data_IF_098796432606
#
_entry.id   IF_098796432606
#
_cell.length_a   1.000
_cell.length_b   1.000
_cell.length_c   1.000
_cell.angle_alpha   90.00
_cell.angle_beta   90.00
_cell.angle_gamma   90.00
#
_symmetry.space_group_name_H-M   'P 1'
#
loop_
_entity.id
_entity.type
_entity.pdbx_description
1 polymer ?
#
# COMPACT_ATOMS: atom_id res chain seq x y z
N UNK A 1 -62.27 67.11 6.22
CA UNK A 1 -61.32 66.18 5.85
C UNK A 1 -60.82 65.14 6.22
N UNK A 2 -61.49 63.81 6.29
CA UNK A 2 -60.81 62.47 6.43
C UNK A 2 -59.56 62.04 7.40
N UNK A 3 -60.26 61.53 8.46
CA UNK A 3 -59.11 60.47 9.48
C UNK A 3 -59.10 58.85 8.10
N UNK A 4 -58.24 58.53 8.47
CA UNK A 4 -57.98 56.95 9.22
C UNK A 4 -56.59 56.48 9.21
N UNK A 5 -56.50 56.19 10.63
CA UNK A 5 -55.52 55.05 11.03
C UNK A 5 -55.30 54.09 10.12
N UNK A 6 -54.19 53.13 10.33
CA UNK A 6 -54.13 51.45 10.16
C UNK A 6 -52.82 51.93 9.31
N UNK A 7 -51.82 50.80 9.07
CA UNK A 7 -51.42 50.03 9.99
C UNK A 7 -50.58 48.75 9.02
N UNK A 8 -49.16 49.26 9.28
CA UNK A 8 -48.30 48.22 9.04
C UNK A 8 -47.44 48.63 10.00
N UNK A 9 -46.91 47.22 11.01
CA UNK A 9 -45.91 46.83 12.03
C UNK A 9 -45.14 46.05 10.68
N UNK A 10 -44.15 46.71 10.04
CA UNK A 10 -43.18 46.50 9.22
C UNK A 10 -42.67 44.59 9.84
N UNK A 11 -42.74 43.64 9.53
CA UNK A 11 -42.47 42.34 10.02
C UNK A 11 -40.78 42.01 10.36
N UNK A 12 -40.21 42.72 11.34
CA UNK A 12 -38.97 42.61 11.62
C UNK A 12 -38.47 41.19 11.37
N UNK A 13 -37.73 41.11 9.84
CA UNK A 13 -37.52 39.51 9.54
C UNK A 13 -36.30 39.34 10.29
N UNK A 14 -36.65 38.91 11.76
CA UNK A 14 -35.44 38.16 11.72
C UNK A 14 -34.98 36.97 11.29
N UNK A 15 -33.69 37.44 10.36
CA UNK A 15 -32.43 36.62 9.65
C UNK A 15 -32.47 35.77 11.00
N UNK A 16 -32.82 35.22 11.66
CA UNK A 16 -31.99 34.30 12.07
C UNK A 16 -30.17 33.81 11.25
N UNK A 17 -29.80 34.45 11.79
CA UNK A 17 -28.11 33.66 11.39
C UNK A 17 -28.33 32.18 11.40
N UNK A 18 -28.88 31.38 10.60
CA UNK A 18 -29.06 30.31 10.92
C UNK A 18 -27.74 29.87 10.94
N UNK A 19 -27.21 28.77 11.65
CA UNK A 19 -25.82 28.11 12.16
C UNK A 19 -25.58 27.73 10.92
N UNK A 20 -24.70 28.09 9.90
CA UNK A 20 -24.72 27.67 8.57
C UNK A 20 -23.94 26.86 8.26
N UNK A 21 -24.92 25.55 7.65
CA UNK A 21 -23.96 24.51 6.91
C UNK A 21 -22.51 25.13 6.37
N UNK A 22 -21.22 23.84 6.81
CA UNK A 22 -20.45 24.83 6.08
C UNK A 22 -19.57 23.37 5.98
N UNK A 23 -18.79 23.74 4.87
CA UNK A 23 -17.73 22.40 3.70
C UNK A 23 -16.60 23.49 3.61
N UNK A 24 -15.55 23.24 4.15
CA UNK A 24 -14.33 23.41 3.32
C UNK A 24 -13.34 22.94 3.49
N UNK A 25 -12.21 22.70 2.88
CA UNK A 25 -10.67 21.76 3.05
C UNK A 25 -9.61 22.83 3.11
N UNK A 26 -8.63 22.57 3.47
CA UNK A 26 -7.57 22.96 4.21
C UNK A 26 -6.31 23.33 2.64
N UNK A 27 -6.79 22.51 1.72
CA UNK A 27 -6.12 22.53 0.10
C UNK A 27 -7.03 21.86 -0.94
N UNK A 28 -7.26 22.72 -1.87
CA UNK A 28 -7.62 22.34 -3.20
C UNK A 28 -6.94 20.84 -3.72
N UNK A 29 -5.91 21.22 -3.90
CA UNK A 29 -5.20 19.55 -4.22
C UNK A 29 -4.14 18.82 -3.17
N UNK A 30 -4.48 17.45 -3.31
CA UNK A 30 -3.45 16.74 -2.12
C UNK A 30 -2.52 15.69 -2.72
N UNK A 31 -1.51 15.38 -2.03
CA UNK A 31 -0.86 14.62 -2.52
C UNK A 31 -0.83 13.35 -1.98
N UNK A 32 0.10 12.00 -1.89
CA UNK A 32 0.26 10.82 -1.34
C UNK A 32 0.84 11.20 0.30
N UNK A 33 0.55 11.06 0.89
CA UNK A 33 0.59 10.45 2.02
C UNK A 33 0.72 8.88 3.08
N UNK A 34 1.96 8.08 2.72
CA UNK A 34 1.69 6.94 2.63
C UNK A 34 1.45 6.54 1.55
N UNK A 35 -0.04 5.24 2.17
CA UNK A 35 -0.52 4.83 0.70
C UNK A 35 -2.12 5.96 0.47
N UNK A 36 -2.56 6.69 0.83
CA UNK A 36 -3.13 7.39 0.66
C UNK A 36 -3.01 8.96 0.62
N UNK A 37 -3.89 9.69 -0.26
CA UNK A 37 -4.04 11.12 0.71
C UNK A 37 -5.52 11.44 0.89
N UNK A 38 -4.54 12.00 2.27
CA UNK A 38 -5.42 12.73 3.34
C UNK A 38 -6.10 14.13 3.26
N UNK A 39 -7.44 13.99 2.84
CA UNK A 39 -7.70 15.19 2.79
C UNK A 39 -8.52 16.16 4.23
N UNK A 40 -8.35 16.62 4.80
CA UNK A 40 -8.58 18.02 6.04
C UNK A 40 -9.45 18.92 5.73
N UNK A 41 -10.56 19.05 6.53
CA UNK A 41 -11.39 20.24 6.28
C UNK A 41 -12.18 20.29 6.92
N UNK A 42 -13.72 21.60 7.37
CA UNK A 42 -14.20 21.97 8.51
C UNK A 42 -15.55 21.23 7.91
N UNK A 43 -16.48 20.79 8.53
CA UNK A 43 -17.73 21.19 8.49
C UNK A 43 -18.73 21.34 9.91
N UNK A 44 -19.72 22.05 9.73
CA UNK A 44 -20.59 22.51 10.57
C UNK A 44 -22.35 21.95 10.07
N UNK A 45 -22.91 21.93 10.71
CA UNK A 45 -24.42 21.44 10.91
C UNK A 45 -24.87 20.07 10.15
N UNK A 46 -23.99 19.26 10.18
CA UNK A 46 -23.93 17.66 9.78
C UNK A 46 -22.94 17.18 10.35
N UNK A 47 -23.30 16.05 10.62
CA UNK A 47 -22.41 14.88 11.76
C UNK A 47 -21.29 14.21 10.70
N UNK A 48 -22.09 14.29 9.48
CA UNK A 48 -20.90 13.76 8.09
C UNK A 48 -20.86 14.36 7.26
N UNK A 49 -18.99 13.78 6.37
CA UNK A 49 -19.08 14.16 5.44
C UNK A 49 -18.49 12.78 4.18
N UNK A 50 -19.79 13.05 3.21
CA UNK A 50 -19.89 12.15 2.25
C UNK A 50 -18.96 12.12 1.20
N UNK A 51 -18.27 11.38 0.84
CA UNK A 51 -17.06 11.52 0.04
C UNK A 51 -17.32 10.39 -1.45
N UNK A 52 -17.09 10.97 -2.48
CA UNK A 52 -16.76 10.03 -3.94
C UNK A 52 -15.67 9.98 -4.68
N UNK A 53 -15.21 8.62 -4.78
CA UNK A 53 -13.41 8.85 -5.30
C UNK A 53 -14.16 7.35 -6.46
N UNK A 54 -12.78 7.44 -7.71
CA UNK A 54 -12.35 6.28 -8.31
C UNK A 54 -12.22 4.59 -8.03
N UNK A 55 -11.96 4.83 -6.25
CA UNK A 55 -11.84 3.67 -5.74
C UNK A 55 -12.46 3.27 -4.72
N UNK A 56 -14.27 4.36 -4.86
CA UNK A 56 -15.28 4.22 -4.15
C UNK A 56 -15.46 5.32 -3.30
N UNK A 57 -17.09 4.77 -2.45
CA UNK A 57 -17.69 5.70 -1.95
C UNK A 57 -17.46 6.15 -0.42
N UNK A 58 -17.41 6.49 0.20
CA UNK A 58 -17.54 6.42 1.87
C UNK A 58 -18.38 7.67 2.38
N UNK A 59 -17.80 7.45 3.84
CA UNK A 59 -18.60 8.98 4.64
C UNK A 59 -17.98 8.86 5.92
N UNK A 60 -17.34 9.93 6.25
CA UNK A 60 -16.63 9.90 7.35
C UNK A 60 -17.02 10.72 8.56
N UNK A 61 -17.31 10.81 10.15
CA UNK A 61 -17.73 11.72 11.04
C UNK A 61 -17.13 13.50 10.86
N UNK A 62 -17.95 14.17 11.34
CA UNK A 62 -17.15 15.05 12.14
C UNK A 62 -17.41 15.35 13.13
N UNK A 63 -15.98 15.83 13.59
CA UNK A 63 -15.35 15.60 14.91
C UNK A 63 -15.14 16.81 15.56
N UNK A 64 -15.88 17.59 16.41
CA UNK A 64 -15.43 19.04 16.75
C UNK A 64 -15.03 19.84 15.78
N UNK A 65 -16.25 20.01 14.75
CA UNK A 65 -16.10 21.18 13.10
C UNK A 65 -15.21 20.29 11.98
N UNK A 66 -14.39 19.44 12.71
CA UNK A 66 -13.09 19.16 11.61
C UNK A 66 -13.78 17.41 11.44
N UNK A 67 -13.11 17.17 9.73
CA UNK A 67 -13.28 16.22 9.06
C UNK A 67 -12.01 15.21 8.48
N UNK A 68 -12.10 14.04 8.44
CA UNK A 68 -11.01 13.82 7.36
C UNK A 68 -11.11 12.35 6.50
N UNK A 69 -10.96 13.02 5.45
CA UNK A 69 -11.17 11.60 4.29
C UNK A 69 -9.72 11.45 3.66
N UNK A 70 -9.71 9.86 4.17
CA UNK A 70 -8.44 9.31 3.49
C UNK A 70 -8.80 8.40 2.26
N UNK A 71 -8.34 8.96 1.06
CA UNK A 71 -8.71 8.21 -0.10
C UNK A 71 -7.50 7.40 -0.81
N UNK A 72 -7.44 6.23 -1.71
CA UNK A 72 -6.49 5.67 -2.12
C UNK A 72 -6.31 6.64 -3.07
N UNK A 73 -4.66 6.74 -3.29
CA UNK A 73 -3.91 7.26 -4.36
C UNK A 73 -4.00 6.58 -5.62
N UNK A 74 -4.56 6.80 -7.05
CA UNK A 74 -4.58 6.24 -8.09
C UNK A 74 -3.45 6.73 -9.07
N UNK A 75 -3.18 6.01 -10.22
CA UNK A 75 -2.47 6.00 -11.46
C UNK A 75 -2.74 7.41 -11.89
N UNK A 76 -3.50 8.06 -12.05
CA UNK A 76 -4.38 9.41 -12.46
C UNK A 76 -4.67 10.00 -11.62
N UNK A 77 -4.36 11.76 -11.94
CA UNK A 77 -4.92 12.79 -10.99
C UNK A 77 -6.66 12.08 -11.09
N UNK A 78 -7.24 11.99 -9.84
CA UNK A 78 -8.45 11.97 -9.28
C UNK A 78 -9.05 13.37 -8.72
N UNK A 79 -10.44 13.32 -8.95
CA UNK A 79 -11.79 14.41 -8.37
C UNK A 79 -12.19 13.79 -7.38
N UNK A 80 -12.12 14.10 -5.96
CA UNK A 80 -12.90 13.66 -4.79
C UNK A 80 -14.11 14.26 -4.72
N UNK A 81 -15.42 14.30 -4.60
CA UNK A 81 -16.45 15.00 -4.42
C UNK A 81 -16.66 14.95 -3.34
N UNK A 82 -16.99 15.61 -2.34
CA UNK A 82 -17.27 16.09 -0.91
C UNK A 82 -18.50 16.67 -0.74
N UNK A 83 -19.71 16.37 0.17
CA UNK A 83 -20.65 16.64 0.31
C UNK A 83 -21.32 16.63 1.76
N UNK A 84 -21.92 17.34 2.31
CA UNK A 84 -22.40 17.62 3.39
C UNK A 84 -23.51 18.47 3.81
N UNK A 85 -24.53 17.66 3.65
CA UNK A 85 -26.07 18.00 3.68
C UNK A 85 -26.11 18.43 1.67
N UNK A 86 -26.51 19.70 1.75
CA UNK A 86 -26.80 20.64 0.38
C UNK A 86 -25.77 20.58 -0.22
N UNK A 87 -24.49 20.85 0.63
CA UNK A 87 -22.59 21.75 0.57
C UNK A 87 -21.88 21.02 -0.49
N UNK A 88 -21.41 20.98 -1.79
CA UNK A 88 -20.25 19.91 -2.61
C UNK A 88 -19.34 20.64 -2.65
N UNK A 89 -18.36 20.06 -2.58
CA UNK A 89 -16.64 20.47 -2.48
C UNK A 89 -16.16 19.70 -3.56
N UNK A 90 -15.83 20.08 -4.47
CA UNK A 90 -14.51 18.89 -4.60
C UNK A 90 -13.40 19.36 -5.06
N UNK A 91 -12.42 18.29 -4.75
CA UNK A 91 -10.72 18.63 -4.66
C UNK A 91 -9.93 17.47 -5.69
N UNK A 92 -8.86 18.19 -5.99
CA UNK A 92 -7.67 16.85 -6.30
C UNK A 92 -7.03 16.03 -6.04
N UNK A 93 -6.51 14.95 -6.13
CA UNK A 93 -5.53 13.77 -5.52
C UNK A 93 -4.78 13.86 -6.71
N UNK A 94 -3.60 14.11 -6.43
CA UNK A 94 -2.63 14.20 -7.86
C UNK A 94 -2.22 12.39 -8.23
N UNK A 95 -2.13 12.46 -9.44
CA UNK A 95 -1.68 10.96 -9.59
C UNK A 95 -0.30 10.33 -8.98
N UNK A 96 0.00 9.55 -8.54
CA UNK A 96 0.93 8.68 -8.21
C UNK A 96 1.50 7.61 -8.89
N UNK A 97 2.66 7.52 -9.13
CA UNK A 97 3.50 6.38 -9.90
C UNK A 97 3.10 5.01 -9.10
N UNK A 98 2.86 4.04 -9.92
CA UNK A 98 2.52 2.50 -9.55
C UNK A 98 4.04 2.05 -9.44
N UNK A 99 3.82 1.04 -8.12
CA UNK A 99 4.83 0.07 -8.27
C UNK A 99 4.76 -1.30 -9.21
N UNK A 100 3.64 -1.18 -10.05
CA UNK A 100 3.22 -2.39 -11.45
C UNK A 100 2.09 -3.02 -10.88
N UNK A 101 2.19 -4.31 -11.80
CA UNK A 101 0.86 -5.25 -11.73
C UNK A 101 0.75 -5.79 -10.71
N UNK A 102 0.33 -5.64 -9.56
CA UNK A 102 0.32 -6.36 -7.97
C UNK A 102 0.50 -8.03 -8.41
N UNK A 103 -0.55 -8.80 -9.24
CA UNK A 103 -0.54 -10.02 -9.46
C UNK A 103 1.29 -10.46 -10.00
N UNK A 104 2.00 -9.57 -10.70
CA UNK A 104 3.21 -9.77 -11.18
C UNK A 104 4.00 -9.92 -9.58
N UNK A 105 3.75 -8.43 -8.78
CA UNK A 105 4.51 -8.88 -7.79
C UNK A 105 4.64 -9.63 -6.49
N UNK A 106 3.28 -9.84 -6.99
CA UNK A 106 3.14 -11.09 -5.73
C UNK A 106 3.64 -12.63 -6.54
N UNK A 107 3.33 -13.08 -7.64
CA UNK A 107 3.98 -13.97 -8.36
C UNK A 107 5.44 -13.95 -7.74
N UNK A 108 6.12 -12.91 -8.04
CA UNK A 108 7.43 -12.92 -8.21
C UNK A 108 7.87 -13.22 -6.40
N UNK A 109 7.34 -11.94 -5.46
CA UNK A 109 7.19 -12.10 -3.82
C UNK A 109 7.28 -13.81 -3.85
N UNK A 110 6.04 -14.82 -3.95
CA UNK A 110 5.46 -16.34 -3.28
C UNK A 110 6.95 -17.22 -4.19
N UNK A 111 7.24 -16.98 -5.45
CA UNK A 111 8.25 -17.64 -6.24
C UNK A 111 9.70 -17.37 -5.06
N UNK A 112 10.36 -16.41 -4.96
CA UNK A 112 11.66 -16.24 -3.77
C UNK A 112 11.28 -16.93 -2.58
N UNK A 113 10.00 -16.61 -2.35
CA UNK A 113 9.91 -16.98 -0.74
C UNK A 113 10.00 -18.78 -0.96
N UNK A 114 9.09 -18.98 -1.69
CA UNK A 114 9.05 -20.84 -2.01
C UNK A 114 10.55 -21.45 -2.27
N UNK A 115 11.46 -20.68 -2.92
CA UNK A 115 12.86 -20.83 -3.29
C UNK A 115 13.47 -20.97 -1.98
N UNK A 116 13.41 -19.51 -1.23
CA UNK A 116 14.06 -19.56 0.37
C UNK A 116 13.68 -20.10 1.47
N UNK A 117 13.01 -20.92 1.61
CA UNK A 117 12.09 -22.21 2.34
C UNK A 117 13.09 -23.41 2.42
N UNK A 118 13.59 -23.66 1.01
CA UNK A 118 14.34 -25.23 0.72
C UNK A 118 15.30 -24.88 0.82
N UNK A 119 16.83 -25.98 0.91
CA UNK A 119 17.62 -26.45 0.94
C UNK A 119 18.75 -25.84 0.08
N UNK A 120 19.68 -25.91 0.79
CA UNK A 120 20.90 -24.92 -0.36
C UNK A 120 20.89 -25.66 -1.72
N UNK A 121 21.04 -26.96 -1.54
CA UNK A 121 21.08 -27.72 -2.59
C UNK A 121 20.09 -28.26 -3.58
N UNK A 122 18.90 -27.76 -3.14
CA UNK A 122 17.29 -27.92 -3.74
C UNK A 122 17.59 -26.42 -4.79
N UNK A 123 17.73 -25.26 -3.39
CA UNK A 123 17.90 -23.97 -4.61
C UNK A 123 18.82 -23.59 -5.50
N UNK A 124 19.91 -24.88 -5.46
CA UNK A 124 21.29 -25.08 -6.22
C UNK A 124 20.46 -25.25 -7.54
N UNK A 125 19.95 -26.75 -7.09
CA UNK A 125 18.95 -27.31 -8.52
C UNK A 125 18.08 -26.93 -9.20
N UNK A 126 17.23 -25.67 -9.01
CA UNK A 126 16.37 -24.94 -8.89
C UNK A 126 16.93 -23.96 -10.15
N UNK A 127 18.09 -23.30 -9.28
CA UNK A 127 18.63 -22.31 -10.64
C UNK A 127 19.46 -23.09 -11.70
N UNK A 128 20.33 -24.31 -11.41
CA UNK A 128 20.80 -24.95 -12.84
C UNK A 128 19.63 -25.05 -13.58
N UNK A 129 18.38 -26.05 -13.01
CA UNK A 129 17.22 -25.81 -13.64
C UNK A 129 16.41 -24.85 -14.80
N UNK A 130 16.66 -23.73 -13.66
CA UNK A 130 16.07 -22.93 -15.01
C UNK A 130 17.21 -22.35 -15.75
N UNK A 131 18.51 -22.54 -15.86
CA UNK A 131 19.33 -21.87 -17.14
C UNK A 131 19.14 -22.93 -17.97
N UNK A 132 19.28 -24.26 -17.25
CA UNK A 132 18.97 -25.24 -18.55
C UNK A 132 17.21 -24.90 -19.40
N UNK A 133 16.44 -24.71 -19.02
CA UNK A 133 15.27 -24.32 -19.24
C UNK A 133 15.19 -23.44 -20.16
N UNK A 134 16.46 -22.40 -20.14
CA UNK A 134 16.75 -21.08 -20.89
C UNK A 134 17.08 -21.67 -21.98
N UNK A 135 18.02 -22.56 -22.06
CA UNK A 135 18.75 -22.95 -22.94
C UNK A 135 18.25 -23.65 -23.78
N UNK A 136 16.81 -24.88 -23.70
CA UNK A 136 16.18 -25.59 -23.76
C UNK A 136 15.34 -24.57 -24.97
N UNK A 137 14.62 -23.31 -24.52
CA UNK A 137 13.89 -22.77 -25.43
C UNK A 137 14.53 -21.92 -26.89
N UNK A 138 15.85 -21.98 -26.65
CA UNK A 138 16.69 -21.51 -28.00
C UNK A 138 17.05 -23.02 -29.05
N UNK A 139 17.95 -24.12 -28.66
CA UNK A 139 17.96 -25.07 -28.98
C UNK A 139 17.20 -26.24 -29.27
N UNK A 140 15.31 -25.99 -28.58
CA UNK A 140 14.61 -26.94 -28.83
C UNK A 140 14.02 -27.60 -30.34
N UNK A 141 14.57 -26.66 -31.60
CA UNK A 141 14.69 -27.94 -32.67
C UNK A 141 15.60 -28.65 -32.88
N UNK A 142 16.62 -28.47 -32.62
CA UNK A 142 17.70 -29.47 -32.91
C UNK A 142 18.19 -30.35 -31.92
N UNK A 143 17.29 -30.51 -30.85
CA UNK A 143 17.28 -31.81 -29.70
C UNK A 143 16.67 -33.26 -30.20
N UNK A 144 17.48 -33.92 -29.59
CA UNK A 144 16.84 -35.10 -30.10
C UNK A 144 15.46 -35.60 -29.04
N UNK A 145 14.91 -36.59 -29.26
CA UNK A 145 13.76 -37.44 -28.48
C UNK A 145 14.02 -37.88 -27.22
N UNK A 146 15.65 -38.42 -26.69
CA UNK A 146 16.04 -38.68 -25.61
C UNK A 146 16.17 -37.61 -24.80
N UNK A 147 17.33 -36.49 -25.22
CA UNK A 147 17.28 -35.29 -24.74
C UNK A 147 15.80 -34.37 -24.69
N UNK A 148 14.96 -34.69 -25.04
CA UNK A 148 13.68 -33.57 -24.49
C UNK A 148 12.74 -34.80 -23.46
N UNK A 149 12.97 -36.04 -23.23
CA UNK A 149 12.36 -36.99 -22.31
C UNK A 149 13.66 -36.62 -21.20
N UNK A 150 14.29 -36.34 -21.44
CA UNK A 150 15.24 -36.29 -19.89
C UNK A 150 15.19 -34.55 -19.56
N UNK A 151 15.14 -34.04 -20.35
CA UNK A 151 14.64 -32.58 -19.82
C UNK A 151 12.98 -32.67 -19.25
N UNK A 152 11.94 -33.19 -19.72
CA UNK A 152 10.85 -33.16 -19.57
C UNK A 152 10.67 -34.23 -18.19
N UNK A 153 11.30 -34.89 -17.87
CA UNK A 153 11.77 -35.29 -16.05
C UNK A 153 12.31 -34.56 -15.26
N UNK A 154 13.21 -33.70 -15.41
CA UNK A 154 14.37 -32.87 -15.27
C UNK A 154 12.79 -32.02 -14.50
N UNK A 155 11.86 -30.83 -15.74
CA UNK A 155 10.89 -30.24 -15.71
C UNK A 155 10.46 -30.65 -14.15
N UNK A 156 9.56 -32.08 -14.56
CA UNK A 156 8.51 -32.46 -13.50
C UNK A 156 9.25 -32.87 -11.96
N UNK A 157 10.54 -33.24 -11.91
CA UNK A 157 11.25 -32.85 -11.18
C UNK A 157 11.52 -31.12 -10.52
N UNK A 158 11.60 -30.55 -10.71
CA UNK A 158 11.79 -28.82 -10.46
C UNK A 158 10.35 -28.73 -10.06
N UNK A 159 9.08 -29.43 -10.86
CA UNK A 159 7.80 -28.30 -10.86
C UNK A 159 7.49 -29.21 -9.37
N UNK A 160 7.58 -30.48 -8.93
CA UNK A 160 7.45 -31.40 -7.69
C UNK A 160 7.83 -29.97 -6.36
N UNK A 161 9.43 -30.29 -6.61
CA UNK A 161 9.95 -29.24 -5.69
C UNK A 161 9.53 -28.50 -5.69
N UNK A 162 9.20 -27.55 -6.44
CA UNK A 162 8.62 -26.06 -6.56
C UNK A 162 7.16 -26.53 -5.76
N UNK A 163 6.32 -27.11 -6.06
CA UNK A 163 4.90 -27.51 -5.49
C UNK A 163 4.95 -27.70 -4.45
N UNK A 164 5.86 -28.46 -3.48
CA UNK A 164 6.80 -28.41 -2.49
C UNK A 164 6.48 -27.37 -1.45
N UNK A 165 7.12 -26.55 -1.72
CA UNK A 165 7.71 -25.50 -1.55
C UNK A 165 6.93 -24.30 -1.49
N UNK A 166 6.10 -24.38 -2.57
CA UNK A 166 5.03 -23.22 -2.49
C UNK A 166 3.91 -24.08 -1.25
N UNK A 167 3.73 -25.16 -1.21
CA UNK A 167 2.71 -25.81 -0.51
C UNK A 167 2.85 -25.38 1.63
N UNK A 168 4.68 -25.44 1.73
CA UNK A 168 5.59 -25.55 3.03
C UNK A 168 4.77 -23.72 3.17
N UNK A 169 4.95 -22.91 2.48
CA UNK A 169 5.52 -21.26 2.71
C UNK A 169 4.13 -20.60 2.55
N UNK A 170 2.57 -21.59 1.69
CA UNK A 170 1.72 -20.94 1.51
C UNK A 170 0.87 -20.12 2.45
N UNK A 171 1.31 -20.26 4.45
CA UNK A 171 0.98 -19.07 5.44
C UNK A 171 1.36 -17.92 5.36
N UNK A 172 2.68 -17.68 4.43
CA UNK A 172 3.13 -16.49 4.40
C UNK A 172 3.35 -15.77 2.62
N UNK A 173 2.75 -16.50 2.45
CA UNK A 173 2.81 -16.03 1.05
C UNK A 173 1.59 -14.25 0.58
N UNK A 174 1.84 -14.02 -0.54
CA UNK A 174 0.83 -12.75 -0.73
C UNK A 174 -0.29 -13.34 -1.60
N UNK A 175 -1.33 -13.12 -1.80
CA UNK A 175 -2.42 -13.59 -2.32
C UNK A 175 -2.66 -13.15 -3.59
N UNK A 176 -2.60 -14.11 -4.49
CA UNK A 176 -2.71 -14.18 -6.19
C UNK A 176 -3.17 -12.83 -6.54
N UNK A 177 -4.46 -12.93 -6.20
CA UNK A 177 -5.11 -11.36 -6.40
C UNK A 177 -5.50 -10.71 -5.39
N UNK A 178 -5.88 -9.38 -5.52
CA UNK A 178 -6.15 -7.87 -4.85
C UNK A 178 -7.21 -7.57 -5.23
N UNK A 179 -8.38 -7.22 -4.29
CA UNK A 179 -9.49 -6.14 -4.78
C UNK A 179 -8.91 -4.31 -4.41
N UNK A 180 -9.16 -3.71 -5.81
CA UNK A 180 -9.49 -2.62 -5.37
C UNK A 180 -9.67 -1.92 -4.05
N UNK A 181 -8.86 -1.34 -3.87
CA UNK A 181 -8.93 -0.50 -2.38
C UNK A 181 -7.44 -0.55 -1.17
N UNK A 182 -7.50 -0.26 -0.29
CA UNK A 182 -6.22 -1.14 0.59
C UNK A 182 -6.78 -1.74 2.03
N UNK A 183 -6.59 -3.29 1.51
CA UNK A 183 -6.31 -3.69 2.71
C UNK A 183 -5.32 -4.66 3.41
N UNK A 184 -5.62 -5.14 4.37
CA UNK A 184 -4.56 -6.32 4.52
C UNK A 184 -4.20 -7.60 3.59
N UNK A 185 -3.24 -7.83 3.19
CA UNK A 185 -3.01 -8.85 2.27
C UNK A 185 -2.00 -9.77 3.02
N UNK A 186 -1.51 -9.55 4.17
CA UNK A 186 -0.82 -10.95 4.68
C UNK A 186 -0.63 -10.10 5.72
N UNK A 187 -1.22 -10.94 6.91
CA UNK A 187 -1.25 -10.37 8.10
C UNK A 187 -0.87 -11.65 9.13
N UNK A 188 0.02 -11.77 9.89
CA UNK A 188 0.72 -12.98 10.75
C UNK A 188 1.03 -12.02 12.27
N UNK A 189 1.55 -12.43 13.70
CA UNK A 189 2.08 -12.17 14.65
C UNK A 189 3.03 -11.40 14.16
N UNK A 190 3.77 -11.41 13.13
CA UNK A 190 5.14 -10.85 12.69
C UNK A 190 5.12 -9.93 11.99
N UNK A 191 4.31 -9.77 11.26
CA UNK A 191 4.29 -8.69 10.33
C UNK A 191 2.48 -8.38 9.50
N UNK A 192 2.01 -7.17 9.31
CA UNK A 192 1.13 -7.21 8.24
C UNK A 192 1.28 -6.12 6.95
N UNK A 193 1.57 -7.29 5.95
CA UNK A 193 1.70 -6.47 4.50
C UNK A 193 0.01 -5.55 4.50
N UNK A 194 0.12 -4.24 4.10
CA UNK A 194 -1.03 -4.08 3.59
C UNK A 194 -0.77 -3.52 1.92
N UNK A 195 -1.54 -4.14 1.02
CA UNK A 195 -1.08 -2.56 -0.43
C UNK A 195 -2.41 -1.75 -0.69
N UNK A 196 -2.41 -0.86 -1.39
CA UNK A 196 -3.43 -0.08 -2.11
C UNK A 196 -3.15 -0.19 -3.40
N UNK A 197 -4.39 -0.90 -4.24
CA UNK A 197 -4.61 -1.55 -5.24
C UNK A 197 -5.68 -0.86 -5.93
N UNK A 198 -5.22 -0.27 -7.20
CA UNK A 198 -6.17 0.20 -8.50
C UNK A 198 -6.32 -0.02 -9.30
N UNK A 199 -7.37 -0.96 -9.63
CA UNK A 199 -7.58 -1.80 -11.29
C UNK A 199 -6.33 -2.82 -11.64
N UNK A 200 -6.29 -3.46 -10.46
CA UNK A 200 -4.85 -4.34 -10.78
C UNK A 200 -3.53 -4.21 -10.34
N UNK A 201 -3.27 -2.57 -10.20
CA UNK A 201 -1.92 -2.16 -9.98
C UNK A 201 -1.91 -1.72 -8.69
N UNK A 202 -0.31 -2.03 -8.58
CA UNK A 202 0.11 -1.61 -7.08
C UNK A 202 0.22 -0.46 -6.74
N UNK A 203 -0.22 0.32 -6.24
CA UNK A 203 0.18 1.89 -6.27
C UNK A 203 1.27 2.08 -4.61
N UNK A 204 1.15 1.27 -3.75
CA UNK A 204 1.83 1.39 -2.79
C UNK A 204 1.66 0.01 -1.68
N UNK A 205 2.57 -0.31 -0.81
CA UNK A 205 2.88 -1.15 0.04
C UNK A 205 2.53 -0.56 1.58
N UNK A 206 1.77 -0.96 2.84
CA UNK A 206 2.80 -0.44 3.81
C UNK A 206 2.63 -2.31 4.93
N UNK A 207 4.23 -1.98 5.19
CA UNK A 207 4.58 -3.05 5.97
C UNK A 207 4.51 -2.62 7.69
N UNK A 208 3.47 -3.03 8.32
CA UNK A 208 3.57 -3.00 9.52
C UNK A 208 4.01 -4.03 10.32
N UNK A 209 5.35 -3.98 11.37
CA UNK A 209 5.89 -4.86 11.73
C UNK A 209 5.82 -4.31 13.63
N UNK A 210 5.45 -5.29 14.57
CA UNK A 210 5.74 -4.86 16.10
C UNK A 210 6.75 -4.70 16.34
N UNK A 211 6.94 -3.68 17.19
CA UNK A 211 8.50 -3.72 17.92
C UNK A 211 8.84 -4.35 18.53
N UNK A 212 8.16 -5.66 19.14
CA UNK A 212 8.81 -6.88 20.02
C UNK A 212 9.37 -7.78 18.59
N UNK A 213 9.22 -7.52 17.19
CA UNK A 213 9.41 -8.39 15.94
C UNK A 213 11.24 -7.79 15.91
N UNK A 214 11.96 -6.34 16.11
CA UNK A 214 12.82 -6.21 16.27
C UNK A 214 13.67 -6.87 17.41
N UNK A 215 12.99 -6.90 18.06
CA UNK A 215 13.85 -7.29 19.78
C UNK A 215 14.52 -9.06 19.48
N UNK A 216 13.88 -9.65 19.09
CA UNK A 216 13.83 -10.50 18.52
C UNK A 216 14.67 -11.63 17.47
N UNK A 217 15.75 -11.78 17.56
CA UNK A 217 16.67 -12.25 16.45
C UNK A 217 16.03 -13.29 15.09
N UNK A 218 15.45 -14.35 15.75
CA UNK A 218 14.87 -14.98 14.85
C UNK A 218 13.69 -14.33 13.78
N UNK A 219 12.73 -13.47 14.70
CA UNK A 219 11.39 -13.25 14.37
C UNK A 219 12.21 -11.49 13.30
N UNK A 220 13.09 -10.97 13.95
CA UNK A 220 13.67 -9.82 12.77
C UNK A 220 14.56 -10.51 11.57
N UNK A 221 14.96 -11.66 11.75
CA UNK A 221 15.83 -12.22 10.74
C UNK A 221 14.75 -12.67 9.70
N UNK A 222 13.10 -13.25 9.94
CA UNK A 222 12.25 -13.53 9.40
C UNK A 222 11.54 -12.24 8.80
N UNK A 223 11.20 -11.47 9.35
CA UNK A 223 10.89 -9.69 8.59
C UNK A 223 12.00 -9.78 7.48
N UNK A 224 13.26 -9.76 7.92
CA UNK A 224 14.11 -9.10 7.06
C UNK A 224 14.30 -9.90 5.77
N UNK A 225 13.79 -10.87 5.82
CA UNK A 225 13.76 -12.16 4.45
C UNK A 225 12.62 -11.47 3.97
N UNK A 226 11.91 -11.68 4.45
CA UNK A 226 10.05 -10.87 3.93
C UNK A 226 10.25 -9.41 3.22
N UNK A 227 10.61 -8.73 3.87
CA UNK A 227 10.74 -6.98 3.44
C UNK A 227 12.07 -7.21 2.21
N UNK A 228 12.73 -8.50 2.38
CA UNK A 228 13.92 -7.84 1.10
C UNK A 228 13.32 -8.73 0.44
N UNK A 229 12.76 -9.67 0.30
CA UNK A 229 11.75 -10.29 -1.18
C UNK A 229 10.63 -9.11 -1.66
N UNK A 230 10.42 -8.75 -0.87
CA UNK A 230 9.43 -7.68 -1.16
C UNK A 230 10.21 -6.49 -1.90
N UNK A 231 10.81 -5.75 -1.55
CA UNK A 231 11.97 -4.69 -2.14
C UNK A 231 12.71 -5.70 -3.31
N UNK A 232 12.85 -6.98 -3.37
CA UNK A 232 13.14 -7.36 -4.41
C UNK A 232 12.10 -7.56 -5.69
N UNK A 233 10.65 -7.67 -5.28
CA UNK A 233 9.50 -7.79 -5.84
C UNK A 233 9.18 -6.42 -6.60
N UNK A 234 9.03 -5.69 -5.85
CA UNK A 234 8.96 -4.19 -6.45
C UNK A 234 9.73 -3.36 -7.36
N UNK A 235 10.84 -4.30 -7.36
CA UNK A 235 12.26 -3.57 -8.28
C UNK A 235 13.49 -3.12 -7.55
N UNK A 236 13.33 -2.86 -6.63
CA UNK A 236 14.21 -2.17 -5.24
C UNK A 236 15.54 -3.27 -4.99
N UNK A 237 16.58 -2.42 -4.79
CA UNK A 237 17.77 -3.40 -4.36
C UNK A 237 17.59 -3.81 -3.08
N UNK A 238 17.28 -4.86 -2.33
CA UNK A 238 17.21 -5.26 -1.33
C UNK A 238 18.42 -5.03 -0.32
N UNK A 239 19.55 -5.47 -0.67
CA UNK A 239 20.87 -4.63 -0.20
C UNK A 239 20.91 -3.52 0.63
N UNK A 240 20.51 -2.70 -0.45
CA UNK A 240 20.72 -0.99 -0.22
C UNK A 240 19.70 -1.03 0.83
N UNK A 241 18.39 -1.29 0.46
CA UNK A 241 17.52 -0.97 1.56
C UNK A 241 17.75 -1.31 3.03
N UNK A 242 18.07 -2.74 3.14
CA UNK A 242 18.74 -3.20 4.63
C UNK A 242 19.39 -2.17 4.62
N UNK A 243 20.33 -1.98 4.35
CA UNK A 243 21.55 -1.35 5.15
C UNK A 243 21.38 0.26 5.44
N UNK A 244 20.21 1.05 4.57
CA UNK A 244 19.98 1.60 4.77
C UNK A 244 18.54 1.52 6.44
N UNK A 245 18.36 1.07 5.84
CA UNK A 245 16.94 0.72 7.30
C UNK A 245 17.73 -0.04 8.84
N UNK A 246 18.55 -0.45 8.58
CA UNK A 246 19.63 -0.59 9.95
C UNK A 246 20.34 0.22 10.46
N UNK A 247 20.77 1.42 8.96
CA UNK A 247 21.01 2.88 9.54
C UNK A 247 20.10 3.84 10.52
N UNK A 248 18.92 3.79 9.72
CA UNK A 248 17.59 4.31 10.52
C UNK A 248 17.45 4.16 12.04
N UNK A 249 17.11 2.71 11.87
CA UNK A 249 16.86 2.08 13.02
C UNK A 249 18.17 2.10 14.41
N UNK A 250 19.06 1.90 14.16
CA UNK A 250 20.25 2.85 14.85
C UNK A 250 20.45 3.96 15.43
N UNK A 251 20.36 4.97 14.37
CA UNK A 251 20.06 6.04 14.58
C UNK A 251 19.02 6.83 15.53
N UNK A 252 17.56 6.48 15.17
CA UNK A 252 16.65 5.89 15.63
C UNK A 252 16.54 5.94 17.68
N UNK A 253 17.90 5.26 17.63
CA UNK A 253 17.69 4.77 19.30
C UNK A 253 18.98 5.76 19.68
N UNK A 254 20.12 5.98 19.14
CA UNK A 254 21.14 7.16 19.33
C UNK A 254 20.93 8.15 19.35
N UNK A 255 19.75 8.90 18.66
CA UNK A 255 19.52 10.06 18.73
C UNK A 255 18.74 11.13 19.40
N UNK A 256 17.92 10.81 20.47
CA UNK A 256 16.94 11.51 21.38
C UNK A 256 16.11 12.10 20.69
N UNK A 257 15.23 11.23 20.10
CA UNK A 257 13.91 11.51 19.29
C UNK A 257 13.98 12.40 18.10
N UNK A 258 14.77 11.96 17.17
CA UNK A 258 14.76 12.06 15.78
C UNK A 258 13.92 11.83 15.02
N UNK A 259 12.55 12.82 14.68
CA UNK A 259 11.44 12.49 14.10
C UNK A 259 11.67 12.41 12.50
N UNK A 260 12.76 12.62 12.43
CA UNK A 260 13.40 13.09 10.87
C UNK A 260 13.42 11.50 9.66
N UNK A 261 12.25 10.79 9.92
CA UNK A 261 12.56 9.79 8.90
C UNK A 261 13.09 9.99 7.53
N UNK A 262 14.33 9.59 7.16
CA UNK A 262 15.00 9.50 5.88
C UNK A 262 14.45 9.07 5.51
N UNK A 263 13.68 9.31 3.53
CA UNK A 263 13.51 8.30 2.60
C UNK A 263 14.19 7.24 2.23
N UNK A 264 14.25 5.94 2.14
CA UNK A 264 14.95 5.47 1.45
C UNK A 264 14.93 5.34 0.24
N UNK A 265 15.64 5.23 -1.05
CA UNK A 265 15.24 5.38 -2.16
C UNK A 265 16.46 4.50 -2.54
N UNK A 266 15.52 3.47 -3.52
CA UNK A 266 16.03 2.50 -4.67
C UNK A 266 15.45 2.60 -5.72
N UNK A 267 16.00 2.42 -7.18
CA UNK A 267 15.37 2.27 -8.35
C UNK A 267 14.40 2.70 -8.35
N UNK A 268 13.86 4.23 -8.34
CA UNK A 268 12.73 4.76 -8.01
C UNK A 268 11.57 4.45 -6.95
N UNK A 269 11.60 3.15 -5.86
CA UNK A 269 11.16 3.22 -4.83
C UNK A 269 11.35 3.73 -4.16
N UNK A 270 10.77 4.15 -2.90
CA UNK A 270 10.92 5.21 -2.13
C UNK A 270 10.57 4.09 -0.70
N UNK A 271 11.13 4.29 0.45
CA UNK A 271 10.52 3.37 1.68
C UNK A 271 10.76 4.55 2.78
N UNK A 272 9.22 4.84 2.83
CA UNK A 272 9.20 6.02 3.92
C UNK A 272 8.96 5.49 5.27
N UNK A 273 9.79 5.44 6.22
CA UNK A 273 9.79 4.61 7.69
C UNK A 273 8.49 5.29 8.71
N UNK A 274 8.14 4.84 9.53
CA UNK A 274 7.35 5.28 10.90
C UNK A 274 7.15 4.58 11.93
N UNK A 275 7.24 5.18 13.09
CA UNK A 275 7.07 4.21 14.61
C UNK A 275 6.26 5.15 15.14
N UNK A 276 5.17 4.38 15.67
CA UNK A 276 4.47 4.20 17.06
C UNK A 276 5.04 3.93 18.06
N UNK A 277 4.34 3.37 19.23
CA UNK A 277 4.73 3.27 20.53
C UNK A 277 4.51 1.61 20.41
N UNK A 278 3.89 0.80 19.69
CA UNK A 278 3.71 -0.62 19.24
C UNK A 278 4.66 -0.99 17.96
N UNK A 279 4.14 -0.13 17.35
CA UNK A 279 4.71 -1.05 15.67
C UNK A 279 5.42 -0.12 15.05
N UNK A 280 6.66 -0.43 14.05
CA UNK A 280 7.16 0.39 12.52
C UNK A 280 6.12 0.22 11.48
N UNK A 281 6.20 1.46 10.59
CA UNK A 281 5.44 1.32 9.57
C UNK A 281 6.60 1.65 8.29
N UNK A 282 6.36 0.78 7.07
CA UNK A 282 7.39 1.07 6.29
C UNK A 282 6.21 1.03 4.73
N UNK A 283 6.53 2.50 4.47
CA UNK A 283 5.52 2.44 3.22
C UNK A 283 6.31 2.86 1.60
N UNK A 284 6.12 1.93 0.84
CA UNK A 284 6.55 0.62 -0.07
C UNK A 284 5.74 2.03 -1.01
N UNK A 285 6.34 2.70 -1.74
CA UNK A 285 5.85 3.41 -3.41
C UNK A 285 7.21 3.88 -4.26
N UNK A 286 6.25 4.60 -5.09
CA UNK A 286 6.82 5.46 -6.48
C UNK A 286 7.15 6.82 -6.50
#
# INVERSE_FOLDING_TARGET
>A
MKFWKYGLIGLLALLLVGCGQQLSTTKATYGRNGLVATIKGSASGVDRVHYTSQAGNGSVPVKSGTFVVNVPVTDTTQQIKLTAGSLKREVNVKAGTSLGQYTAIATKFNQMLAVSSLSKADQAKLKQGQAAAAELQKSAATMTPAEKLTAAQQAQTLKTLMAQATANTRGKQLPTTAKTGIQSILKTAGVNYRASIVNGKAMGFAVIVPLSVLKDSKKMQQFATGFGLLSTAVGANAKTVFSHFKKLTKDAKSKNNSTTIKTIKSNNVKFDVGYSTTDLYLYVTK
#
